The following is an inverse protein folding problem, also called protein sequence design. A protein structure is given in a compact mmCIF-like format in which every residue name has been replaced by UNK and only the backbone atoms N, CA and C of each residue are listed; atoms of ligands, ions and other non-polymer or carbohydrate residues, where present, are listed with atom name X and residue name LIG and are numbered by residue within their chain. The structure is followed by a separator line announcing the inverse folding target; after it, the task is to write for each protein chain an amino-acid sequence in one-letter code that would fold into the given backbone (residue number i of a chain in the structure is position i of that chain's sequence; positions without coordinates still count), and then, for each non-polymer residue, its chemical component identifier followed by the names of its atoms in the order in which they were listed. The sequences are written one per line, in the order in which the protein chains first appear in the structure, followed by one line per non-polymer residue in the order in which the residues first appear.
data_IF_791662492404
#
_entry.id   IF_791662492404
#
_cell.length_a   1.000
_cell.length_b   1.000
_cell.length_c   1.000
_cell.angle_alpha   90.00
_cell.angle_beta   90.00
_cell.angle_gamma   90.00
#
_symmetry.space_group_name_H-M   'P 1'
#
loop_
_entity.id
_entity.type
_entity.pdbx_description
1 polymer ?
#
# COMPACT_ATOMS: atom_id res chain seq x y z
N UNK A 1 11.42 -14.20 29.79
CA UNK A 1 11.71 -15.39 28.72
C UNK A 1 11.35 -15.16 27.14
N UNK A 2 10.09 -14.66 27.15
CA UNK A 2 9.37 -14.59 25.97
C UNK A 2 9.82 -13.73 25.37
N UNK A 3 10.67 -12.42 25.60
CA UNK A 3 11.54 -11.60 24.79
C UNK A 3 12.81 -12.03 24.39
N UNK A 4 13.27 -13.33 25.18
CA UNK A 4 14.35 -13.89 24.31
C UNK A 4 14.22 -14.88 23.19
N UNK A 5 12.98 -15.54 23.86
CA UNK A 5 12.53 -16.61 22.55
C UNK A 5 12.39 -15.75 21.45
N UNK A 6 11.35 -14.94 21.54
CA UNK A 6 11.23 -13.98 20.26
C UNK A 6 12.59 -13.31 19.57
N UNK A 7 13.00 -12.67 20.18
CA UNK A 7 14.89 -12.50 19.99
C UNK A 7 15.56 -13.64 18.96
N UNK A 8 15.46 -14.67 20.12
CA UNK A 8 16.06 -16.40 19.30
C UNK A 8 15.42 -16.35 17.88
N UNK A 9 13.95 -16.40 17.78
CA UNK A 9 13.34 -17.08 16.76
C UNK A 9 13.77 -15.78 16.03
N UNK A 10 13.69 -14.51 15.36
CA UNK A 10 14.15 -13.88 15.03
C UNK A 10 15.12 -13.84 14.39
N UNK A 11 15.95 -14.37 15.32
CA UNK A 11 17.41 -14.10 14.39
C UNK A 11 17.77 -15.95 13.91
N UNK A 12 17.13 -17.09 14.32
CA UNK A 12 17.25 -18.18 13.66
C UNK A 12 16.21 -18.34 12.43
N UNK A 13 15.28 -17.45 12.61
CA UNK A 13 14.30 -17.55 10.83
C UNK A 13 15.63 -16.69 10.00
N UNK A 14 16.24 -15.69 10.47
CA UNK A 14 17.72 -15.47 9.60
C UNK A 14 18.18 -16.31 9.15
N UNK A 15 18.48 -17.32 10.00
CA UNK A 15 20.07 -17.79 9.59
C UNK A 15 19.50 -19.21 9.12
N UNK A 16 18.41 -19.77 8.81
CA UNK A 16 18.59 -21.12 8.62
C UNK A 16 18.39 -21.47 7.57
N UNK A 17 19.26 -21.50 6.52
CA UNK A 17 19.57 -21.71 5.29
C UNK A 17 19.75 -23.75 5.32
N UNK A 18 20.03 -24.17 6.43
CA UNK A 18 19.91 -25.88 6.29
C UNK A 18 18.67 -26.70 5.81
N UNK A 19 19.03 -27.31 4.86
CA UNK A 19 18.15 -28.74 4.62
C UNK A 19 17.44 -29.40 5.92
N UNK A 20 16.18 -29.35 6.55
CA UNK A 20 15.45 -29.91 7.37
C UNK A 20 15.33 -31.51 6.75
N UNK A 21 16.31 -32.28 7.31
CA UNK A 21 15.35 -34.03 7.21
C UNK A 21 15.26 -34.40 8.07
N UNK A 22 13.56 -34.58 7.35
CA UNK A 22 12.92 -35.57 8.82
C UNK A 22 12.89 -36.86 8.54
N UNK A 23 13.45 -36.97 10.03
CA UNK A 23 13.73 -39.12 9.60
C UNK A 23 12.28 -39.30 10.57
N UNK A 24 11.40 -40.56 9.64
CA UNK A 24 10.43 -41.32 10.52
C UNK A 24 11.42 -42.55 10.58
N UNK A 25 10.25 -43.22 11.70
CA UNK A 25 11.39 -44.31 12.51
C UNK A 25 10.93 -45.64 11.73
N UNK A 26 9.57 -45.31 10.74
CA UNK A 26 9.34 -46.89 10.13
C UNK A 26 9.32 -46.59 8.89
N UNK A 27 8.87 -45.64 7.71
CA UNK A 27 8.89 -46.12 6.22
C UNK A 27 9.35 -44.52 5.41
N UNK A 28 10.88 -44.47 5.95
CA UNK A 28 11.83 -44.05 4.32
C UNK A 28 11.93 -42.46 4.72
N UNK A 29 12.88 -41.94 4.65
CA UNK A 29 13.54 -40.80 4.39
C UNK A 29 12.60 -39.98 3.50
N UNK A 30 11.74 -38.87 4.07
CA UNK A 30 11.32 -37.43 3.33
C UNK A 30 12.37 -36.46 2.89
N UNK A 31 12.84 -36.60 1.91
CA UNK A 31 13.76 -35.04 2.11
C UNK A 31 12.58 -33.78 1.67
N UNK A 32 12.29 -33.23 2.56
CA UNK A 32 11.90 -31.48 2.42
C UNK A 32 12.64 -30.76 1.74
N UNK A 33 13.33 -30.81 0.12
CA UNK A 33 14.64 -29.72 -0.28
C UNK A 33 13.73 -28.87 0.01
N UNK A 34 13.82 -27.68 0.48
CA UNK A 34 13.42 -26.30 1.21
C UNK A 34 13.99 -25.71 -0.59
N UNK A 35 13.20 -25.23 -1.02
CA UNK A 35 12.88 -24.46 -1.99
C UNK A 35 13.82 -23.01 -1.72
N UNK A 36 14.79 -22.55 -2.12
CA UNK A 36 15.38 -21.06 -1.79
C UNK A 36 14.37 -19.95 -1.68
N UNK A 37 15.00 -19.15 -0.59
CA UNK A 37 13.80 -18.54 0.11
C UNK A 37 12.85 -17.35 -1.02
N UNK A 38 11.80 -17.45 -0.88
CA UNK A 38 11.05 -16.88 -1.63
C UNK A 38 12.01 -15.66 -1.84
N UNK A 39 11.55 -14.50 -2.82
CA UNK A 39 12.14 -13.37 -2.80
C UNK A 39 11.09 -13.07 -2.55
N UNK A 40 11.98 -11.66 -1.83
CA UNK A 40 10.87 -10.66 -0.85
C UNK A 40 9.98 -9.98 -1.63
N UNK A 41 9.20 -9.60 -1.55
CA UNK A 41 8.14 -8.75 -2.06
C UNK A 41 8.65 -7.47 -2.28
N UNK A 42 8.49 -6.94 -3.76
CA UNK A 42 8.90 -5.56 -4.49
C UNK A 42 8.15 -4.67 -3.90
N UNK A 43 6.59 -4.87 -4.11
CA UNK A 43 6.24 -3.78 -3.96
C UNK A 43 4.86 -4.05 -3.15
N UNK A 44 4.08 -3.64 -2.63
CA UNK A 44 2.22 -4.04 -1.89
C UNK A 44 1.43 -4.46 -3.32
N UNK A 45 1.52 -4.74 -4.19
CA UNK A 45 1.31 -5.24 -5.11
C UNK A 45 1.31 -6.63 -5.18
N UNK A 46 2.57 -7.08 -5.20
CA UNK A 46 3.02 -8.75 -4.99
C UNK A 46 2.84 -9.25 -3.93
N UNK A 47 2.97 -8.47 -2.92
CA UNK A 47 2.02 -8.88 -1.37
C UNK A 47 0.51 -9.29 -1.33
N UNK A 48 0.30 -7.87 -1.77
CA UNK A 48 -1.50 -8.25 -1.80
C UNK A 48 -1.95 -9.67 -2.85
N UNK A 49 -1.27 -9.93 -3.89
CA UNK A 49 -2.00 -10.97 -4.92
C UNK A 49 -1.49 -12.18 -3.43
N UNK A 50 -0.42 -12.41 -3.66
CA UNK A 50 0.72 -13.23 -2.17
C UNK A 50 -0.50 -13.45 -0.90
N UNK A 51 -0.90 -12.29 -1.07
CA UNK A 51 -1.93 -12.64 0.67
C UNK A 51 -3.67 -12.97 0.60
N UNK A 52 -3.86 -12.93 -0.95
CA UNK A 52 -5.16 -13.34 -1.43
C UNK A 52 -4.90 -14.58 -1.84
N UNK A 53 -3.74 -15.39 -2.27
CA UNK A 53 -3.90 -16.80 -2.50
C UNK A 53 -3.88 -17.46 -1.21
N UNK A 54 -3.16 -16.81 -0.20
CA UNK A 54 -3.57 -17.30 1.46
C UNK A 54 -4.47 -17.69 1.82
N UNK A 55 -5.54 -16.30 1.77
CA UNK A 55 -6.49 -16.07 1.81
C UNK A 55 -7.50 -17.30 1.94
N UNK A 56 -7.37 -17.20 0.25
CA UNK A 56 -8.52 -18.24 -0.31
C UNK A 56 -7.96 -19.73 0.02
N UNK A 57 -7.02 -19.95 0.27
CA UNK A 57 -6.39 -21.26 1.04
C UNK A 57 -7.14 -21.67 2.63
N UNK A 58 -6.71 -20.77 3.14
CA UNK A 58 -7.29 -20.47 4.92
C UNK A 58 -8.90 -20.32 4.73
N UNK A 59 -9.54 -19.62 4.27
CA UNK A 59 -11.31 -19.78 3.97
C UNK A 59 -11.67 -21.28 3.78
N UNK A 60 -10.68 -22.21 2.90
CA UNK A 60 -11.45 -23.50 2.47
C UNK A 60 -11.28 -23.87 3.91
N UNK A 61 -10.61 -23.77 5.05
CA UNK A 61 -10.45 -24.91 5.75
C UNK A 61 -11.18 -24.21 7.23
N UNK A 62 -10.80 -22.67 7.10
CA UNK A 62 -11.49 -21.79 8.31
C UNK A 62 -12.37 -20.65 7.68
N UNK A 63 -13.83 -21.10 7.18
CA UNK A 63 -14.61 -19.95 6.76
C UNK A 63 -14.47 -18.75 7.72
N UNK A 64 -14.85 -18.78 8.97
CA UNK A 64 -15.28 -18.19 9.88
C UNK A 64 -14.18 -17.04 9.81
N UNK A 65 -12.45 -17.34 9.57
CA UNK A 65 -11.76 -16.00 9.30
C UNK A 65 -11.35 -15.19 8.34
N UNK A 66 -12.65 -14.86 7.91
CA UNK A 66 -12.64 -14.24 6.41
C UNK A 66 -12.71 -12.58 7.39
N UNK A 67 -13.71 -12.31 8.28
CA UNK A 67 -13.61 -10.88 8.72
C UNK A 67 -12.06 -10.57 9.27
N UNK A 68 -11.74 -10.99 9.94
CA UNK A 68 -9.96 -11.03 10.14
C UNK A 68 -9.07 -10.97 9.50
N UNK A 69 -9.17 -11.98 8.45
CA UNK A 69 -8.26 -11.73 7.46
C UNK A 69 -8.16 -10.44 6.65
N UNK A 70 -9.58 -10.20 6.31
CA UNK A 70 -9.71 -8.66 5.60
C UNK A 70 -9.67 -7.97 6.42
N UNK A 71 -9.61 -7.78 7.79
CA UNK A 71 -9.25 -7.07 8.61
C UNK A 71 -8.05 -6.45 8.28
N UNK A 72 -7.16 -7.40 8.44
CA UNK A 72 -5.37 -7.57 7.83
C UNK A 72 -4.97 -6.72 7.00
N UNK A 73 -5.69 -7.44 5.70
CA UNK A 73 -5.63 -6.73 4.47
C UNK A 73 -5.77 -5.28 4.42
N UNK A 74 -7.00 -5.09 4.71
CA UNK A 74 -6.95 -3.70 5.07
C UNK A 74 -6.05 -2.82 6.05
N UNK A 75 -5.50 -3.13 7.11
CA UNK A 75 -4.83 -2.15 7.85
C UNK A 75 -3.48 -2.49 7.32
N UNK A 76 -2.74 -3.37 6.43
CA UNK A 76 -1.60 -3.13 5.90
C UNK A 76 -1.46 -2.56 4.74
N UNK A 77 -2.64 -2.26 4.09
CA UNK A 77 -3.13 -1.52 2.99
C UNK A 77 -2.86 0.11 3.13
N UNK A 78 -3.59 0.19 4.38
CA UNK A 78 -3.49 1.41 5.07
C UNK A 78 -2.41 1.96 5.42
N UNK A 79 -1.27 0.64 6.21
CA UNK A 79 -0.01 1.27 6.85
C UNK A 79 1.08 1.64 5.10
N UNK A 80 0.30 0.81 4.34
CA UNK A 80 1.38 1.34 3.31
C UNK A 80 1.44 2.42 2.16
N UNK A 81 -0.02 2.99 2.60
CA UNK A 81 -0.32 4.59 2.47
C UNK A 81 0.08 5.70 3.01
N UNK A 82 0.36 5.32 4.09
CA UNK A 82 1.65 6.15 5.44
C UNK A 82 2.66 5.79 5.49
N UNK A 83 3.79 5.00 5.45
CA UNK A 83 4.90 4.57 5.52
C UNK A 83 5.40 3.90 3.95
N UNK A 84 6.47 3.71 4.28
CA UNK A 84 7.67 2.98 3.03
C UNK A 84 7.51 1.66 3.02
N UNK A 85 7.22 0.83 2.06
CA UNK A 85 6.84 -0.60 2.03
C UNK A 85 7.56 -1.15 2.42
N UNK A 86 9.13 -1.23 2.61
CA UNK A 86 10.08 -2.04 3.16
C UNK A 86 9.50 -1.86 4.47
N UNK A 87 9.48 -1.16 5.20
CA UNK A 87 9.37 -1.04 7.14
C UNK A 87 7.62 -1.50 7.11
N UNK A 88 6.64 -1.61 6.15
CA UNK A 88 5.58 -2.30 6.91
C UNK A 88 5.51 -3.40 6.25
N UNK A 89 6.69 -3.94 5.47
CA UNK A 89 7.19 -5.49 5.25
C UNK A 89 7.94 -6.51 6.75
N UNK A 90 8.70 -5.25 6.90
CA UNK A 90 8.98 -5.48 8.77
C UNK A 90 8.21 -5.84 9.92
N UNK A 91 7.08 -5.14 9.59
CA UNK A 91 6.00 -4.92 10.59
C UNK A 91 5.05 -6.26 10.84
N UNK A 92 4.83 -6.72 9.17
CA UNK A 92 4.17 -7.63 8.69
C UNK A 92 4.95 -9.12 9.12
N UNK A 93 5.76 -9.19 8.86
CA UNK A 93 6.58 -9.88 10.00
C UNK A 93 6.86 -10.49 10.82
N UNK A 94 6.88 -9.40 11.50
CA UNK A 94 7.23 -9.60 13.24
C UNK A 94 5.70 -9.83 13.64
N UNK A 95 4.59 -9.28 13.19
CA UNK A 95 3.47 -9.59 13.46
C UNK A 95 3.26 -11.06 13.15
N UNK A 96 3.51 -11.56 11.89
CA UNK A 96 3.47 -13.02 11.86
C UNK A 96 4.16 -13.65 12.87
N UNK A 97 5.00 -13.48 12.92
CA UNK A 97 5.99 -14.18 14.11
C UNK A 97 5.60 -14.18 15.11
N UNK A 98 4.96 -12.92 16.02
CA UNK A 98 4.30 -13.04 16.95
C UNK A 98 3.03 -14.18 17.17
N UNK A 99 2.08 -14.07 16.08
CA UNK A 99 1.25 -14.82 16.03
C UNK A 99 1.39 -16.24 16.17
N UNK A 100 2.67 -16.86 15.58
CA UNK A 100 3.53 -17.97 15.70
C UNK A 100 3.75 -18.52 17.24
N UNK A 101 3.83 -17.17 18.36
CA UNK A 101 4.75 -17.69 19.41
C UNK A 101 3.35 -17.60 20.43
N UNK A 102 2.27 -16.75 20.19
CA UNK A 102 0.53 -16.98 21.02
C UNK A 102 -0.39 -17.48 19.82
N UNK A 103 -0.64 -18.71 20.73
CA UNK A 103 -1.47 -18.94 19.39
C UNK A 103 -3.10 -18.62 20.12
N UNK A 104 -3.49 -18.24 21.20
CA UNK A 104 -4.70 -17.19 21.39
C UNK A 104 -4.71 -15.52 20.76
N UNK A 105 -3.69 -15.30 20.04
CA UNK A 105 -3.47 -13.81 19.34
C UNK A 105 -4.02 -14.18 18.30
N UNK A 106 -4.66 -13.23 17.77
CA UNK A 106 -5.53 -13.16 16.53
C UNK A 106 -4.80 -11.86 15.49
N UNK A 107 -5.06 -12.20 14.09
CA UNK A 107 -4.37 -10.73 13.28
C UNK A 107 -5.59 -9.41 13.88
N UNK A 108 -6.67 -9.10 14.20
CA UNK A 108 -7.25 -8.33 14.82
C UNK A 108 -6.74 -7.27 16.08
N UNK A 109 -5.43 -8.31 16.53
CA UNK A 109 -5.00 -7.58 17.61
C UNK A 109 -3.41 -6.72 17.60
N UNK A 110 -3.68 -5.62 17.40
CA UNK A 110 -2.44 -4.58 17.73
C UNK A 110 -1.45 -5.08 18.44
N UNK A 111 -0.47 -5.29 17.82
CA UNK A 111 0.88 -5.32 18.37
C UNK A 111 1.49 -4.05 18.43
N UNK A 112 1.45 -3.32 19.74
CA UNK A 112 1.75 -2.32 19.88
C UNK A 112 3.07 -1.89 20.22
N UNK A 113 3.69 -3.27 20.54
CA UNK A 113 5.46 -3.29 20.41
C UNK A 113 5.92 -3.15 19.17
N UNK A 114 5.23 -4.05 18.29
CA UNK A 114 5.49 -4.57 17.16
C UNK A 114 5.79 -2.62 15.93
N UNK A 115 4.36 -1.87 16.33
CA UNK A 115 4.06 -0.99 15.69
C UNK A 115 4.92 0.22 16.09
N UNK A 116 5.60 0.24 17.48
CA UNK A 116 6.52 1.05 18.09
C UNK A 116 7.90 0.95 17.77
N UNK A 117 8.39 -0.58 17.11
CA UNK A 117 9.71 -0.80 16.97
C UNK A 117 9.53 -0.36 15.27
N UNK A 118 8.24 -0.63 14.72
CA UNK A 118 8.55 -0.30 12.86
C UNK A 118 7.97 1.00 12.55
N UNK A 119 7.29 1.66 13.46
CA UNK A 119 6.75 2.81 12.82
C UNK A 119 7.22 4.11 13.74
N UNK A 120 8.31 4.22 14.55
CA UNK A 120 8.73 5.44 15.74
C UNK A 120 8.86 6.61 14.21
N UNK A 121 9.86 7.52 15.50
CA UNK A 121 9.60 9.25 15.14
C UNK A 121 10.93 9.47 13.56
N UNK A 122 11.91 8.35 13.51
CA UNK A 122 12.70 8.07 12.43
C UNK A 122 12.28 7.46 11.33
N UNK A 123 11.09 6.45 11.54
CA UNK A 123 10.77 5.77 10.31
C UNK A 123 10.30 6.89 9.16
N UNK A 124 10.77 6.45 8.51
CA UNK A 124 10.79 7.17 6.72
C UNK A 124 8.58 6.82 6.66
N UNK A 125 8.37 8.23 6.99
CA UNK A 125 6.83 8.06 6.75
C UNK A 125 6.67 8.76 5.60
N UNK A 126 5.82 7.91 4.26
CA UNK A 126 6.10 8.10 3.16
C UNK A 126 5.43 9.89 2.62
N UNK A 127 6.35 10.57 2.79
CA UNK A 127 6.43 12.27 2.36
C UNK A 127 4.99 12.45 1.20
N UNK A 128 4.05 12.69 2.01
CA UNK A 128 2.79 12.77 1.63
C UNK A 128 3.08 14.07 0.59
N UNK A 129 3.98 14.52 -0.20
CA UNK A 129 4.02 15.23 -1.73
C UNK A 129 4.94 14.75 -2.71
N UNK A 130 4.86 13.33 -2.86
CA UNK A 130 4.76 13.47 -4.95
C UNK A 130 3.80 13.91 -5.46
N UNK A 131 3.63 15.00 -5.41
CA UNK A 131 3.09 15.44 -6.62
C UNK A 131 4.10 14.37 -7.54
N UNK A 132 2.86 14.40 -8.88
CA UNK A 132 3.36 13.90 -9.64
C UNK A 132 4.76 14.88 -10.45
N UNK A 133 6.01 14.49 -10.23
CA UNK A 133 7.19 15.51 -11.21
C UNK A 133 6.80 16.13 -12.11
N UNK A 134 5.35 16.44 -12.67
CA UNK A 134 5.36 17.08 -14.21
C UNK A 134 7.01 16.99 -14.47
N UNK A 135 6.95 16.31 -16.11
CA UNK A 135 7.99 16.31 -16.45
C UNK A 135 8.55 17.33 -16.99
N UNK A 136 9.65 18.03 -17.30
CA UNK A 136 9.98 19.46 -17.70
C UNK A 136 9.27 19.86 -18.84
N UNK A 137 9.02 18.19 -20.16
CA UNK A 137 8.41 18.56 -21.12
C UNK A 137 6.77 18.68 -21.04
N UNK A 138 6.29 18.66 -20.35
CA UNK A 138 4.47 18.68 -20.35
C UNK A 138 4.11 20.32 -19.37
N UNK A 139 5.53 21.11 -18.87
CA UNK A 139 4.71 21.87 -18.71
C UNK A 139 5.27 22.87 -19.62
N UNK A 140 5.44 22.59 -21.22
CA UNK A 140 6.16 23.44 -22.22
C UNK A 140 4.63 23.80 -22.85
N UNK A 141 4.56 24.73 -23.34
CA UNK A 141 3.27 25.64 -24.19
C UNK A 141 3.92 25.35 -25.22
N UNK A 142 2.69 25.04 -26.40
CA UNK A 142 2.91 25.15 -27.69
C UNK A 142 4.18 25.99 -28.48
N UNK A 143 4.27 27.15 -28.04
CA UNK A 143 5.25 28.34 -28.40
C UNK A 143 6.78 28.52 -27.96
N UNK A 144 6.84 27.27 -26.86
CA UNK A 144 8.05 27.17 -25.93
C UNK A 144 8.17 28.25 -24.71
N UNK A 145 7.25 28.56 -24.27
CA UNK A 145 6.95 29.16 -22.90
C UNK A 145 6.46 27.73 -21.68
N UNK A 146 6.63 28.33 -20.62
CA UNK A 146 6.86 27.56 -19.50
C UNK A 146 4.80 28.20 -18.86
N UNK A 147 4.16 26.65 -18.81
CA UNK A 147 2.91 27.04 -18.36
C UNK A 147 3.07 27.42 -16.54
N UNK A 148 2.40 28.46 -16.22
CA UNK A 148 2.24 28.31 -14.57
C UNK A 148 2.06 27.48 -14.22
N UNK A 149 2.30 26.55 -12.97
CA UNK A 149 2.65 25.85 -12.09
C UNK A 149 1.54 26.53 -10.96
N UNK A 150 2.18 27.80 -10.49
CA UNK A 150 1.50 28.88 -9.32
C UNK A 150 0.18 29.10 -9.86
N UNK A 151 -0.20 29.46 -11.24
CA UNK A 151 -1.43 29.58 -12.04
C UNK A 151 -2.69 28.93 -11.19
N UNK A 152 -2.40 27.51 -11.92
CA UNK A 152 -3.14 26.49 -11.61
C UNK A 152 -3.13 26.20 -10.53
N UNK A 153 -2.30 26.05 -9.14
CA UNK A 153 -2.99 26.15 -7.91
C UNK A 153 -3.00 27.04 -7.48
N UNK A 154 -3.30 28.63 -8.06
CA UNK A 154 -4.21 29.91 -7.20
C UNK A 154 -3.39 30.07 -6.63
N UNK A 155 -2.09 30.36 -6.90
CA UNK A 155 -1.14 30.79 -6.07
C UNK A 155 -0.55 32.18 -6.79
N UNK A 156 -0.91 32.16 -8.34
CA UNK A 156 -0.30 33.44 -9.25
C UNK A 156 -1.48 34.38 -8.83
N UNK A 157 -1.31 35.36 -7.97
CA UNK A 157 -1.98 36.95 -8.53
C UNK A 157 -2.24 37.49 -10.14
N UNK A 158 -3.32 37.41 -10.41
CA UNK A 158 -3.89 37.75 -11.33
C UNK A 158 -3.62 39.26 -12.29
N UNK A 159 -2.82 40.07 -10.80
CA UNK A 159 -2.67 41.29 -11.56
C UNK A 159 -0.84 41.68 -11.78
N UNK A 160 -0.43 40.47 -11.50
CA UNK A 160 0.74 40.75 -11.70
C UNK A 160 1.47 39.92 -13.05
N UNK A 161 2.01 40.72 -14.46
CA UNK A 161 2.43 40.40 -15.84
C UNK A 161 3.22 38.82 -15.11
N UNK A 162 2.81 37.78 -15.10
CA UNK A 162 3.25 36.32 -14.99
C UNK A 162 3.91 36.20 -16.14
N UNK A 163 4.85 36.08 -16.02
CA UNK A 163 6.46 35.47 -17.65
C UNK A 163 6.02 34.38 -17.47
N UNK A 164 4.77 33.37 -17.35
CA UNK A 164 4.27 31.78 -17.59
C UNK A 164 3.08 32.29 -18.19
N UNK A 165 2.78 31.07 -18.79
CA UNK A 165 1.36 30.85 -19.84
C UNK A 165 0.67 30.29 -18.27
N UNK A 166 -0.65 31.26 -18.18
CA UNK A 166 -1.79 30.74 -17.39
C UNK A 166 -2.84 29.76 -18.17
N UNK A 167 -2.41 28.32 -18.50
CA UNK A 167 -2.70 27.31 -18.95
C UNK A 167 -3.02 26.13 -17.98
N UNK A 168 -3.92 25.33 -18.67
CA UNK A 168 -4.40 24.05 -17.71
C UNK A 168 -3.28 23.47 -18.29
N UNK A 169 -2.83 23.04 -16.84
CA UNK A 169 -1.72 21.58 -17.06
C UNK A 169 -2.11 20.16 -17.25
N UNK A 170 -3.52 19.56 -17.33
CA UNK A 170 -4.07 18.81 -17.94
C UNK A 170 -3.94 18.78 -19.36
N UNK A 171 -5.02 19.94 -20.11
CA UNK A 171 -5.34 19.67 -21.20
C UNK A 171 -4.49 20.65 -22.06
N UNK A 172 -3.67 21.30 -21.54
CA UNK A 172 -3.17 22.77 -22.17
C UNK A 172 -4.28 23.46 -23.35
N UNK A 173 -5.06 23.82 -22.42
CA UNK A 173 -5.72 25.07 -22.77
C UNK A 173 -6.29 26.07 -21.82
N UNK A 174 -5.84 27.20 -22.22
CA UNK A 174 -6.04 28.62 -21.73
C UNK A 174 -8.15 28.98 -20.95
N UNK A 175 -8.30 29.60 -19.85
CA UNK A 175 -9.04 29.87 -19.33
C UNK A 175 -9.57 28.49 -17.89
N UNK A 176 -8.81 27.50 -17.99
CA UNK A 176 -9.18 26.98 -16.67
C UNK A 176 -7.94 26.76 -15.88
N UNK A 177 -8.06 26.26 -14.43
CA UNK A 177 -7.04 25.36 -13.92
C UNK A 177 -6.97 23.90 -13.98
N UNK A 178 -6.02 23.21 -13.90
CA UNK A 178 -5.82 21.75 -13.95
C UNK A 178 -7.12 21.27 -12.63
N UNK A 179 -7.85 22.01 -11.55
CA UNK A 179 -8.58 22.04 -10.69
C UNK A 179 -10.33 21.32 -11.13
N UNK A 180 -9.91 22.05 -12.11
CA UNK A 180 -11.53 22.70 -12.84
C UNK A 180 -11.18 22.16 -14.69
N UNK A 181 -10.34 21.26 -14.90
CA UNK A 181 -10.07 20.66 -15.99
C UNK A 181 -10.91 19.18 -16.16
N UNK A 182 -12.27 19.25 -16.91
CA UNK A 182 -13.29 18.20 -17.48
C UNK A 182 -12.55 17.01 -17.52
N UNK A 183 -11.13 17.10 -18.27
CA UNK A 183 -10.23 15.94 -18.55
C UNK A 183 -9.71 14.75 -17.43
N UNK A 184 -9.05 16.33 -16.54
CA UNK A 184 -8.82 15.59 -15.04
C UNK A 184 -9.68 15.11 -14.12
N UNK A 185 -11.28 15.59 -14.40
CA UNK A 185 -12.17 15.31 -13.43
C UNK A 185 -13.21 13.99 -14.13
N UNK A 186 -12.61 13.44 -15.20
CA UNK A 186 -13.32 12.44 -15.86
C UNK A 186 -12.59 11.10 -15.19
N UNK A 187 -11.53 10.97 -14.88
CA UNK A 187 -10.53 10.11 -14.23
C UNK A 187 -10.73 9.91 -13.11
N UNK A 188 -10.73 11.15 -12.23
CA UNK A 188 -10.94 10.97 -10.92
C UNK A 188 -12.75 11.04 -10.71
N UNK A 189 -13.33 11.34 -11.31
CA UNK A 189 -15.19 10.88 -11.13
C UNK A 189 -15.34 9.24 -11.61
N UNK A 190 -15.08 9.07 -12.42
CA UNK A 190 -15.16 7.48 -12.96
C UNK A 190 -14.71 6.38 -11.93
N UNK A 191 -14.79 6.64 -10.81
CA UNK A 191 -14.29 6.06 -9.36
C UNK A 191 -15.00 6.33 -8.12
N UNK A 192 -15.76 7.28 -8.86
CA UNK A 192 -16.76 7.96 -7.59
C UNK A 192 -18.57 7.68 -8.30
N UNK A 193 -18.97 7.65 -9.44
CA UNK A 193 -20.59 7.74 -9.49
C UNK A 193 -20.53 6.32 -10.04
N UNK A 194 -20.97 5.48 -8.72
CA UNK A 194 -21.69 4.50 -9.00
C UNK A 194 -22.98 4.71 -7.81
N UNK A 195 -23.68 5.74 -8.00
CA UNK A 195 -25.23 5.45 -7.29
C UNK A 195 -26.10 7.02 -7.48
N UNK A 196 -26.92 6.60 -7.44
CA UNK A 196 -28.08 7.32 -7.10
C UNK A 196 -28.54 8.89 -8.13
N UNK A 197 -29.38 9.23 -8.97
CA UNK A 197 -30.87 9.18 -8.58
C UNK A 197 -31.92 9.95 -9.71
N UNK A 198 -32.90 9.11 -9.91
CA UNK A 198 -34.09 9.90 -10.62
C UNK A 198 -35.71 8.98 -10.70
N UNK A 199 -35.82 9.36 -9.39
CA UNK A 199 -37.04 9.61 -8.99
C UNK A 199 -38.59 10.35 -9.68
N UNK A 200 -39.32 9.18 -9.30
CA UNK A 200 -41.17 9.63 -9.42
C UNK A 200 -41.71 9.96 -10.30
N UNK A 201 -43.12 9.49 -10.31
CA UNK A 201 -43.78 9.67 -10.97
C UNK A 201 -45.33 9.70 -10.44
N UNK A 202 -46.71 10.18 -10.22
CA UNK A 202 -46.98 10.81 -9.43
C UNK A 202 -48.64 10.49 -9.07
N UNK A 203 -49.23 11.03 -7.88
CA UNK A 203 -50.77 10.49 -7.29
C UNK A 203 -52.02 10.91 -7.79
N UNK A 204 -53.19 10.53 -8.21
CA UNK A 204 -54.28 10.64 -8.28
C UNK A 204 -54.28 12.52 -8.83
#
# INVERSE_FOLDING_TARGET
LQEFAYKNLKTNIKFHQDETLLQMVEWGLISVRKRNTYSKFSDISEWLLAFRSYMEAILIMYKDREHELNFYHDHISTLCTKYEFTAVMVYEEDQRLALTMDRESTLFDRNIEAEGENFDITTTKKFKISKPRIHKTELIWHDGREICINWNRRYCSEDKKCSHVHACLTCKKIGHTERKCFVGNTESNSAARGNSQADSQPKI
#
